data_IF_123917670603
#
_entry.id   IF_123917670603
#
_cell.length_a   1.000
_cell.length_b   1.000
_cell.length_c   1.000
_cell.angle_alpha   90.00
_cell.angle_beta   90.00
_cell.angle_gamma   90.00
#
_symmetry.space_group_name_H-M   'P 1'
#
loop_
_entity.id
_entity.type
_entity.pdbx_description
1 polymer ?
#
# COMPACT_ATOMS: atom_id res chain seq x y z
N UNK A 1 9.49 -10.13 8.01
CA UNK A 1 9.25 -8.36 7.69
C UNK A 1 9.46 -8.22 5.88
N UNK A 2 8.87 -7.96 5.75
CA UNK A 2 8.81 -7.95 4.16
C UNK A 2 8.91 -6.80 3.40
N UNK A 3 10.47 -6.16 2.42
CA UNK A 3 10.56 -5.09 2.40
C UNK A 3 10.10 -5.17 1.00
N UNK A 4 9.31 -3.65 0.46
CA UNK A 4 8.79 -3.14 -0.47
C UNK A 4 9.99 -2.05 -0.97
N UNK A 5 9.82 -2.11 -2.20
CA UNK A 5 10.87 -1.08 -3.06
C UNK A 5 10.09 -0.56 -3.48
N UNK A 6 10.73 1.51 -3.27
CA UNK A 6 10.04 2.81 -3.32
C UNK A 6 10.05 3.20 -4.75
N UNK A 7 9.22 3.82 -5.66
CA UNK A 7 9.30 3.74 -7.00
C UNK A 7 8.67 4.73 -7.57
N UNK A 8 8.80 5.88 -8.54
CA UNK A 8 8.03 6.99 -8.96
C UNK A 8 7.49 5.91 -10.61
N UNK A 9 6.02 5.98 -11.02
CA UNK A 9 5.03 5.97 -11.75
C UNK A 9 4.27 6.87 -12.18
N UNK A 10 4.42 7.06 -13.83
CA UNK A 10 3.05 8.44 -14.07
C UNK A 10 3.13 8.97 -13.51
N UNK A 11 4.94 10.20 -12.77
CA UNK A 11 4.39 10.99 -11.79
C UNK A 11 4.14 10.92 -10.27
N UNK A 12 3.59 9.61 -10.22
CA UNK A 12 3.47 9.14 -8.53
C UNK A 12 4.28 8.34 -8.13
N UNK A 13 4.46 8.50 -6.74
CA UNK A 13 5.19 7.21 -5.93
C UNK A 13 4.18 6.53 -5.22
N UNK A 14 4.52 4.67 -5.83
CA UNK A 14 4.12 3.96 -5.72
C UNK A 14 5.24 3.12 -4.88
N UNK A 15 4.89 1.84 -3.76
CA UNK A 15 5.15 0.71 -3.40
C UNK A 15 5.37 -0.58 -3.90
N UNK A 16 5.80 -1.30 -4.30
CA UNK A 16 5.89 -2.96 -4.76
C UNK A 16 5.20 -3.52 -3.59
N UNK A 17 4.42 -3.83 -3.21
CA UNK A 17 4.30 -5.29 -2.08
C UNK A 17 4.48 -6.42 -2.70
N UNK A 18 5.40 -6.88 -2.02
CA UNK A 18 6.01 -8.79 -1.59
C UNK A 18 4.70 -9.18 -2.07
N UNK A 19 4.77 -10.79 -2.13
CA UNK A 19 3.93 -11.82 -2.59
C UNK A 19 2.93 -11.86 -1.13
N UNK A 20 3.85 -12.07 -0.06
CA UNK A 20 3.31 -12.44 1.60
C UNK A 20 2.42 -11.76 1.77
N UNK A 21 2.67 -9.89 1.41
CA UNK A 21 1.97 -8.95 2.22
C UNK A 21 1.36 -8.21 1.09
N UNK A 22 0.05 -9.11 -0.15
CA UNK A 22 -0.40 -8.86 -1.10
C UNK A 22 -1.63 -8.53 -0.41
N UNK A 23 -2.90 -7.43 -0.66
CA UNK A 23 -3.97 -7.36 -0.21
C UNK A 23 -4.63 -8.49 -1.27
N UNK A 24 -5.72 -8.97 -0.22
CA UNK A 24 -6.76 -10.07 -1.04
C UNK A 24 -7.14 -9.54 -2.41
N UNK A 25 -7.58 -10.29 -3.41
CA UNK A 25 -7.89 -10.48 -4.63
C UNK A 25 -9.02 -9.54 -4.86
N UNK A 26 -9.31 -8.93 -5.68
CA UNK A 26 -10.51 -7.97 -5.67
C UNK A 26 -9.75 -6.51 -5.33
N UNK A 27 -9.46 -6.05 -4.32
CA UNK A 27 -8.90 -5.26 -3.92
C UNK A 27 -8.41 -4.08 -5.18
N UNK A 28 -9.46 -2.74 -5.34
CA UNK A 28 -8.85 -2.27 -6.24
C UNK A 28 -8.99 -0.44 -5.51
N UNK A 29 -9.36 -0.12 -4.04
CA UNK A 29 -9.33 0.90 -3.54
C UNK A 29 -8.70 0.29 -1.81
N UNK A 30 -7.99 1.67 -1.54
CA UNK A 30 -7.48 1.48 -0.37
C UNK A 30 -7.47 2.92 -0.05
N UNK A 31 -7.71 3.10 1.53
CA UNK A 31 -7.86 4.18 2.47
C UNK A 31 -6.01 4.42 2.80
N UNK A 32 -5.79 5.58 2.56
CA UNK A 32 -4.11 5.65 3.19
C UNK A 32 -4.12 6.40 4.45
N UNK A 33 -4.08 6.03 5.52
CA UNK A 33 -3.83 6.86 6.91
C UNK A 33 -1.98 7.35 7.02
N UNK A 34 -1.65 8.70 7.41
CA UNK A 34 -0.52 8.90 7.84
C UNK A 34 -0.55 8.65 9.11
N UNK A 35 0.73 8.07 9.70
CA UNK A 35 1.08 8.04 11.62
C UNK A 35 2.63 8.58 11.40
N UNK A 36 2.90 9.55 11.45
CA UNK A 36 4.43 10.11 11.48
C UNK A 36 5.03 9.47 10.15
N UNK A 37 6.13 8.60 10.39
CA UNK A 37 7.26 8.06 9.04
C UNK A 37 6.01 7.10 8.60
N UNK A 38 5.07 6.76 9.25
CA UNK A 38 4.53 5.61 8.55
C UNK A 38 2.61 5.95 7.72
N UNK A 39 2.96 4.54 6.78
CA UNK A 39 1.92 5.03 5.93
C UNK A 39 1.02 3.68 6.05
N UNK A 40 -0.49 4.10 6.87
CA UNK A 40 -1.01 2.55 6.88
C UNK A 40 -2.27 2.30 5.96
N UNK A 41 -1.81 1.56 5.20
CA UNK A 41 -3.01 0.77 3.80
C UNK A 41 -3.81 0.06 4.33
N UNK A 42 -5.22 -0.01 4.16
CA UNK A 42 -6.16 -0.68 4.72
C UNK A 42 -7.40 -0.53 3.28
N UNK A 43 -8.17 -1.82 2.67
CA UNK A 43 -8.94 -1.54 2.24
C UNK A 43 -10.30 -0.54 2.33
N UNK A 44 -10.78 -0.27 1.54
CA UNK A 44 -11.96 1.20 2.03
C UNK A 44 -13.16 0.62 2.77
N UNK A 45 -13.72 0.81 3.49
CA UNK A 45 -14.59 0.18 4.74
C UNK A 45 -14.25 -0.69 5.25
N UNK A 46 -12.81 -0.79 5.55
CA UNK A 46 -12.46 -1.84 6.44
C UNK A 46 -11.96 -1.49 7.66
N UNK A 47 -11.76 0.17 7.76
CA UNK A 47 -11.65 1.00 8.76
C UNK A 47 -12.48 0.63 10.29
#
# INVERSE_FOLDING_TARGET
>A
MSIGTVFINNRTQAVRLPLDVRLPEGVKKVEIRVKGNERIIAPVGQT
#
